data_IF_703835998105
#
_entry.id   IF_703835998105
#
_cell.length_a   1.000
_cell.length_b   1.000
_cell.length_c   1.000
_cell.angle_alpha   90.00
_cell.angle_beta   90.00
_cell.angle_gamma   90.00
#
_symmetry.space_group_name_H-M   'P 1'
#
loop_
_entity.id
_entity.type
_entity.pdbx_description
1 polymer ?
#
# COMPACT_ATOMS: atom_id res chain seq x y z
N UNK A 1 21.07 -7.65 6.34
CA UNK A 1 19.92 -6.46 6.49
C UNK A 1 20.23 -5.52 5.29
N UNK A 2 19.58 -5.01 4.54
CA UNK A 2 19.92 -3.46 3.55
C UNK A 2 18.90 -3.08 3.84
N UNK A 3 18.40 -1.69 3.59
CA UNK A 3 17.38 -1.13 3.75
C UNK A 3 17.65 -0.07 2.85
N UNK A 4 16.89 0.08 1.61
CA UNK A 4 16.32 0.75 0.63
C UNK A 4 15.67 1.49 0.64
N UNK A 5 15.67 3.16 0.00
CA UNK A 5 14.25 3.49 -0.16
C UNK A 5 14.42 3.97 -1.71
N UNK A 6 13.03 3.44 -2.23
CA UNK A 6 12.86 3.82 -3.59
C UNK A 6 12.21 5.25 -3.71
N UNK A 7 12.90 5.59 -3.87
CA UNK A 7 12.60 7.45 -4.47
C UNK A 7 11.31 7.50 -5.85
N UNK A 8 11.92 6.78 -6.71
CA UNK A 8 11.14 6.54 -8.41
C UNK A 8 10.86 5.24 -8.74
N UNK A 9 9.80 4.98 -9.49
CA UNK A 9 9.11 3.79 -10.30
C UNK A 9 10.82 2.68 -10.95
N UNK A 10 11.46 3.78 -11.51
CA UNK A 10 13.10 2.89 -12.30
C UNK A 10 13.24 2.29 -10.79
N UNK A 11 13.78 3.26 -9.58
CA UNK A 11 15.07 2.68 -8.97
C UNK A 11 14.23 1.47 -7.93
N UNK A 12 12.73 1.18 -7.82
CA UNK A 12 12.00 0.77 -7.77
C UNK A 12 12.17 -0.69 -8.33
N UNK A 13 11.48 -0.78 -9.68
CA UNK A 13 12.04 -1.81 -10.39
C UNK A 13 13.02 -2.45 -10.36
N UNK A 14 14.42 -1.97 -10.48
CA UNK A 14 15.69 -2.23 -10.54
C UNK A 14 16.14 -3.02 -9.17
N UNK A 15 15.77 -2.16 -8.37
CA UNK A 15 15.89 -2.96 -6.89
C UNK A 15 15.33 -4.51 -6.65
N UNK A 16 13.73 -4.67 -6.96
CA UNK A 16 13.44 -5.48 -7.42
C UNK A 16 14.46 -6.71 -7.90
N UNK A 17 14.27 -6.39 -9.59
CA UNK A 17 15.13 -7.01 -10.49
C UNK A 17 16.51 -7.94 -9.39
N UNK A 18 16.68 -6.86 -8.84
CA UNK A 18 18.58 -7.19 -8.52
C UNK A 18 18.31 -8.18 -7.45
N UNK A 19 16.98 -7.89 -6.35
CA UNK A 19 17.00 -8.90 -5.25
C UNK A 19 16.56 -10.20 -5.98
N UNK A 20 15.76 -10.42 -7.36
CA UNK A 20 15.08 -11.73 -7.94
C UNK A 20 16.50 -12.72 -8.41
N UNK A 21 17.02 -11.42 -9.17
CA UNK A 21 18.65 -12.14 -9.86
C UNK A 21 19.38 -12.56 -8.81
N UNK A 22 20.14 -11.94 -7.52
CA UNK A 22 20.38 -12.69 -6.79
C UNK A 22 19.75 -13.73 -5.74
N UNK A 23 19.11 -13.91 -5.88
CA UNK A 23 17.87 -14.73 -4.90
C UNK A 23 18.45 -14.20 -3.45
N UNK A 24 18.28 -12.64 -3.01
CA UNK A 24 17.85 -11.96 -1.86
C UNK A 24 16.70 -12.21 -1.89
N UNK A 25 16.11 -12.23 -0.34
CA UNK A 25 14.94 -11.89 0.21
C UNK A 25 14.36 -10.19 0.22
N UNK A 26 13.75 -9.96 -0.22
CA UNK A 26 13.14 -8.89 -0.08
C UNK A 26 11.63 -8.67 0.61
N UNK A 27 11.52 -7.77 1.33
CA UNK A 27 10.52 -7.47 2.20
C UNK A 27 10.13 -6.21 1.99
N UNK A 28 8.62 -6.00 1.73
CA UNK A 28 8.54 -4.16 1.66
C UNK A 28 7.79 -3.95 3.09
N UNK A 29 8.29 -2.60 2.92
CA UNK A 29 7.84 -1.96 4.71
C UNK A 29 7.49 -0.87 3.73
N UNK A 30 5.81 -0.40 5.20
CA UNK A 30 5.17 0.89 5.39
C UNK A 30 6.56 1.47 6.17
N UNK A 31 6.03 1.81 7.39
CA UNK A 31 6.76 2.64 8.39
C UNK A 31 6.66 1.35 10.20
N UNK A 32 7.20 0.29 9.20
CA UNK A 32 7.47 -0.80 10.07
C UNK A 32 6.51 -0.81 11.77
N UNK A 33 5.10 -0.24 11.52
CA UNK A 33 4.48 -0.09 12.57
C UNK A 33 3.51 -1.08 12.76
N UNK A 34 3.78 -2.28 12.33
CA UNK A 34 3.16 -3.85 12.33
C UNK A 34 4.06 -4.93 12.09
N UNK A 35 5.76 -4.28 12.16
CA UNK A 35 6.19 -5.66 12.28
C UNK A 35 7.46 -5.70 13.33
N UNK A 36 7.67 -6.87 13.75
CA UNK A 36 8.44 -7.04 14.95
C UNK A 36 9.69 -8.03 14.14
N UNK A 37 10.94 -7.04 14.80
CA UNK A 37 12.07 -7.94 14.23
C UNK A 37 12.82 -8.79 14.64
N UNK A 38 12.88 -9.91 14.47
CA UNK A 38 14.30 -10.72 15.50
C UNK A 38 15.33 -10.73 15.32
N UNK A 39 16.54 -10.51 16.43
CA UNK A 39 17.68 -10.38 16.58
C UNK A 39 18.43 -10.81 15.65
N UNK A 40 18.20 -12.21 15.08
CA UNK A 40 18.52 -12.99 14.16
C UNK A 40 19.20 -12.47 12.96
N UNK A 41 20.06 -12.81 12.43
CA UNK A 41 20.85 -12.21 11.23
C UNK A 41 19.87 -12.90 10.09
N UNK A 42 19.38 -11.89 9.26
CA UNK A 42 18.66 -12.44 7.93
C UNK A 42 18.67 -11.71 6.79
N UNK A 43 19.34 -12.36 5.69
CA UNK A 43 19.54 -12.04 4.63
C UNK A 43 18.76 -11.22 3.40
N UNK A 44 18.52 -10.17 3.96
CA UNK A 44 17.21 -9.24 3.75
C UNK A 44 16.80 -7.63 3.45
N UNK A 45 16.43 -7.48 2.46
CA UNK A 45 16.74 -6.23 1.41
C UNK A 45 14.81 -5.64 2.21
N UNK A 46 15.17 -4.24 2.95
CA UNK A 46 13.80 -3.88 3.68
C UNK A 46 13.68 -3.27 2.53
N UNK A 47 12.77 -2.91 1.93
CA UNK A 47 12.28 -2.23 0.89
C UNK A 47 11.02 -0.90 1.38
N UNK A 48 11.33 0.26 1.06
CA UNK A 48 10.40 1.43 1.37
C UNK A 48 9.93 2.23 -0.03
N UNK A 49 8.79 2.68 0.12
CA UNK A 49 8.44 3.41 -0.67
C UNK A 49 8.55 4.72 -0.51
N UNK A 50 9.39 5.76 -1.39
CA UNK A 50 9.83 7.21 -1.61
C UNK A 50 9.08 7.99 -2.03
N UNK A 51 9.83 9.09 -2.67
CA UNK A 51 8.91 10.32 -3.00
C UNK A 51 7.83 10.02 -4.24
N UNK A 52 7.92 8.96 -5.05
CA UNK A 52 7.22 8.92 -6.37
C UNK A 52 5.69 8.24 -5.62
N UNK A 53 5.72 7.61 -4.87
CA UNK A 53 4.75 6.91 -3.84
C UNK A 53 3.91 7.56 -2.69
N UNK A 54 4.24 8.73 -2.45
CA UNK A 54 3.90 10.15 -1.54
C UNK A 54 3.26 10.89 -1.85
N UNK A 55 1.82 10.74 -2.59
CA UNK A 55 1.20 11.82 -2.78
C UNK A 55 -0.06 11.26 -2.40
N UNK A 56 -0.74 12.50 -2.84
CA UNK A 56 -2.63 12.03 -2.37
C UNK A 56 -3.51 13.30 -3.50
N UNK A 57 -4.19 12.93 -4.35
CA UNK A 57 -5.04 13.79 -5.31
C UNK A 57 -6.60 13.42 -5.05
N UNK A 58 -7.41 14.41 -5.12
CA UNK A 58 -8.67 14.67 -5.30
C UNK A 58 -9.50 14.16 -6.69
N UNK A 59 -9.91 13.15 -7.14
CA UNK A 59 -10.57 13.23 -8.55
C UNK A 59 -11.88 13.88 -8.60
N UNK A 60 -12.36 14.32 -9.62
CA UNK A 60 -14.20 14.49 -9.62
C UNK A 60 -14.77 12.74 -9.74
N UNK A 61 -15.96 12.90 -8.84
CA UNK A 61 -16.71 11.63 -9.04
C UNK A 61 -16.46 10.76 -7.07
N UNK A 62 -15.79 11.59 -6.17
CA UNK A 62 -15.82 10.82 -5.51
C UNK A 62 -14.55 10.00 -4.85
N UNK A 63 -13.56 10.22 -6.22
CA UNK A 63 -12.75 9.62 -6.53
C UNK A 63 -11.23 9.76 -5.62
N UNK A 64 -10.56 9.15 -5.04
CA UNK A 64 -9.31 9.65 -4.06
C UNK A 64 -8.26 8.82 -4.36
N UNK A 65 -7.22 9.83 -5.40
CA UNK A 65 -6.26 8.78 -5.54
C UNK A 65 -4.27 8.80 -4.34
N UNK A 66 -4.41 8.06 -3.75
CA UNK A 66 -3.20 8.00 -3.46
C UNK A 66 -2.22 7.15 -3.78
N UNK A 67 -0.93 7.40 -3.68
CA UNK A 67 0.54 6.58 -3.66
C UNK A 67 0.61 5.62 -2.51
N UNK A 68 1.46 4.81 -2.41
CA UNK A 68 0.79 3.68 -1.20
C UNK A 68 2.32 3.99 0.05
N UNK A 69 3.10 4.94 -0.77
CA UNK A 69 3.58 5.61 0.94
C UNK A 69 2.81 6.58 1.38
N UNK A 70 1.88 7.24 0.87
CA UNK A 70 0.91 8.02 1.51
C UNK A 70 0.78 7.87 2.91
N UNK A 71 1.21 8.64 3.97
CA UNK A 71 0.48 8.73 5.38
C UNK A 71 -0.86 8.25 5.81
N UNK A 72 -1.13 7.79 6.45
CA UNK A 72 -2.77 6.80 6.69
C UNK A 72 -3.78 8.38 7.30
N UNK A 73 -2.44 8.42 8.60
CA UNK A 73 -3.39 9.74 9.13
C UNK A 73 -3.61 11.22 8.30
N UNK A 74 -2.54 11.40 7.45
CA UNK A 74 -3.00 12.75 6.62
C UNK A 74 -3.62 12.42 6.04
N UNK A 75 -3.72 11.37 5.38
CA UNK A 75 -4.97 10.92 4.70
C UNK A 75 -6.40 11.01 4.77
N UNK A 76 -6.73 10.78 6.26
CA UNK A 76 -8.02 10.93 7.24
C UNK A 76 -7.78 12.12 7.28
N UNK A 77 -6.62 13.02 7.74
CA UNK A 77 -7.38 14.05 8.17
C UNK A 77 -7.49 15.16 6.56
N UNK A 78 -7.09 15.18 5.01
CA UNK A 78 -7.39 15.53 4.56
C UNK A 78 -8.44 15.19 3.76
N UNK A 79 -8.85 14.25 3.81
CA UNK A 79 -10.04 13.55 3.37
C UNK A 79 -11.16 13.79 4.30
N UNK A 80 -11.14 14.20 5.41
CA UNK A 80 -12.33 14.96 6.07
C UNK A 80 -12.82 16.37 6.11
N UNK A 81 -11.36 17.32 5.89
CA UNK A 81 -11.65 18.35 4.82
C UNK A 81 -12.42 18.63 3.92
N UNK A 82 -12.59 17.70 3.21
CA UNK A 82 -13.26 17.16 1.97
C UNK A 82 -14.83 16.70 1.82
N UNK A 83 -15.55 16.49 3.05
CA UNK A 83 -16.65 16.35 3.94
C UNK A 83 -16.38 14.60 3.35
N UNK A 84 -15.40 13.69 2.79
CA UNK A 84 -15.47 12.39 3.11
C UNK A 84 -14.97 11.21 4.31
N UNK A 85 -15.54 10.56 5.02
CA UNK A 85 -15.48 9.99 6.05
C UNK A 85 -15.23 8.60 6.04
N UNK A 86 -13.72 8.92 6.61
CA UNK A 86 -12.76 7.63 6.47
C UNK A 86 -12.16 7.77 8.37
N UNK A 87 -13.42 8.38 9.28
CA UNK A 87 -13.30 8.17 10.70
C UNK A 87 -13.07 6.70 11.22
N UNK A 88 -13.25 5.44 10.83
CA UNK A 88 -12.68 3.90 11.15
C UNK A 88 -11.42 4.24 10.78
N UNK A 89 -10.51 4.73 10.19
CA UNK A 89 -9.13 4.94 10.35
C UNK A 89 -8.36 5.68 11.07
N UNK A 90 -9.08 6.07 12.29
CA UNK A 90 -8.21 7.46 12.91
C UNK A 90 -7.67 6.49 13.95
N UNK A 91 -6.31 7.39 14.24
CA UNK A 91 -5.35 6.58 15.37
C UNK A 91 -4.84 5.60 14.43
N UNK A 92 -4.81 4.74 13.75
CA UNK A 92 -4.11 4.02 12.70
C UNK A 92 -2.87 4.56 12.40
N UNK A 93 -1.60 4.33 12.86
CA UNK A 93 -0.54 4.75 12.49
C UNK A 93 -0.01 4.09 10.68
N UNK A 94 0.91 4.34 9.57
CA UNK A 94 1.35 4.27 9.11
C UNK A 94 1.01 4.75 7.67
N UNK A 95 1.23 3.86 6.78
CA UNK A 95 0.76 4.18 5.17
C UNK A 95 -0.39 3.52 4.23
N UNK A 96 -0.44 4.60 3.78
CA UNK A 96 -1.89 4.09 3.08
C UNK A 96 -1.47 2.36 2.32
N UNK A 97 -0.41 2.06 1.91
CA UNK A 97 0.02 1.05 1.30
C UNK A 97 -0.16 -0.30 2.14
N UNK A 98 0.76 0.07 2.91
CA UNK A 98 0.43 -0.99 4.30
C UNK A 98 -0.67 -1.01 5.22
N UNK A 99 -1.75 -0.35 5.15
CA UNK A 99 -3.00 -0.31 5.60
C UNK A 99 -3.68 -1.14 4.55
N UNK A 100 -3.83 -0.79 3.11
CA UNK A 100 -4.60 -1.91 2.22
C UNK A 100 -3.92 -3.71 2.69
N UNK A 101 -2.58 -3.69 2.74
CA UNK A 101 -2.07 -4.88 2.91
C UNK A 101 -2.74 -5.59 4.06
N UNK A 102 -3.15 -4.88 5.06
CA UNK A 102 -3.26 -5.60 6.24
C UNK A 102 -5.11 -5.30 6.37
N UNK A 103 -5.50 -4.58 5.64
CA UNK A 103 -7.02 -4.40 5.75
C UNK A 103 -7.07 -3.60 7.04
N UNK A 104 -6.63 -2.35 7.50
CA UNK A 104 -6.60 -1.93 8.36
C UNK A 104 -7.98 -1.16 8.67
N UNK A 105 -8.44 -1.38 10.12
CA UNK A 105 -10.23 -0.92 10.61
C UNK A 105 -10.54 -1.99 11.66
N UNK A 106 -12.09 -1.78 11.17
CA UNK A 106 -12.98 -3.25 12.32
C UNK A 106 -12.78 -4.05 11.99
N UNK A 107 -13.41 -5.20 12.25
CA UNK A 107 -13.99 -6.32 11.69
C UNK A 107 -15.12 -6.24 10.87
N UNK A 108 -15.93 -5.21 10.53
CA UNK A 108 -16.90 -4.47 10.14
C UNK A 108 -17.02 -3.71 8.73
N UNK A 109 -15.62 -2.89 8.88
CA UNK A 109 -15.25 -2.31 8.07
C UNK A 109 -13.84 -1.62 7.95
N UNK A 110 -12.74 -1.92 6.96
CA UNK A 110 -11.59 -1.94 6.92
C UNK A 110 -11.21 -0.78 5.79
N UNK A 111 -10.15 -0.67 5.09
CA UNK A 111 -9.57 0.15 3.88
C UNK A 111 -10.07 -0.35 2.46
N UNK A 112 -10.32 -1.58 2.98
CA UNK A 112 -10.46 -2.45 1.38
C UNK A 112 -11.72 -2.04 1.10
N UNK A 113 -12.75 -1.88 1.88
CA UNK A 113 -14.18 -1.61 1.91
C UNK A 113 -14.18 0.03 0.56
N UNK A 114 -13.24 0.84 0.82
CA UNK A 114 -13.40 1.68 -0.45
C UNK A 114 -12.54 1.87 -1.23
N UNK A 115 -12.03 0.61 -1.56
CA UNK A 115 -11.11 0.52 -2.75
C UNK A 115 -11.71 0.13 -4.25
N UNK A 116 -11.44 0.84 -4.81
CA UNK A 116 -11.66 0.46 -6.33
C UNK A 116 -11.08 -0.03 -6.72
N UNK A 117 -9.65 0.21 -6.61
CA UNK A 117 -8.66 -0.20 -7.67
C UNK A 117 -7.22 -0.40 -6.97
N UNK A 118 -6.14 -0.89 -7.14
CA UNK A 118 -4.84 -1.12 -6.65
C UNK A 118 -3.98 -0.99 -8.19
N UNK A 119 -2.90 -0.16 -8.39
CA UNK A 119 -1.80 -0.61 -8.88
C UNK A 119 -0.26 -1.41 -7.95
N UNK A 120 0.24 -2.08 -8.89
CA UNK A 120 1.08 -3.27 -7.84
C UNK A 120 2.23 -3.70 -8.96
N UNK A 121 3.11 -4.21 -8.43
CA UNK A 121 4.23 -4.63 -9.10
C UNK A 121 3.95 -6.12 -8.65
N UNK A 122 4.31 -7.24 -9.76
CA UNK A 122 4.26 -8.56 -9.78
C UNK A 122 5.41 -9.29 -10.36
N UNK A 123 5.58 -10.30 -9.79
CA UNK A 123 6.74 -11.18 -10.33
C UNK A 123 5.64 -12.54 -11.28
N UNK A 124 5.94 -12.57 -12.53
CA UNK A 124 4.99 -13.33 -12.82
C UNK A 124 6.32 -14.38 -13.61
N UNK A 125 6.77 -15.81 -13.14
CA UNK A 125 7.63 -16.13 -13.70
C UNK A 125 9.03 -15.64 -13.86
N UNK A 126 9.70 -14.69 -13.08
CA UNK A 126 10.99 -13.85 -13.11
C UNK A 126 10.79 -12.21 -13.78
N UNK A 127 9.34 -12.59 -14.32
CA UNK A 127 9.04 -11.00 -15.14
C UNK A 127 8.53 -10.10 -14.11
N UNK A 128 9.16 -9.04 -13.93
CA UNK A 128 8.44 -7.76 -13.12
C UNK A 128 7.92 -6.79 -13.99
N UNK A 129 6.45 -6.90 -14.09
CA UNK A 129 5.22 -5.80 -14.25
C UNK A 129 4.89 -5.14 -13.51
N UNK A 130 4.23 -4.00 -13.93
CA UNK A 130 3.53 -3.13 -13.36
C UNK A 130 1.63 -3.45 -13.93
N UNK A 131 0.91 -4.24 -12.78
CA UNK A 131 -0.61 -4.37 -13.08
C UNK A 131 -1.29 -3.04 -12.60
N UNK A 132 -2.35 -3.48 -12.58
CA UNK A 132 -3.58 -2.04 -12.21
C UNK A 132 -5.19 -3.88 -12.28
N UNK A 133 -5.71 -3.71 -11.16
CA UNK A 133 -6.80 -4.74 -11.11
C UNK A 133 -8.19 -3.72 -9.80
N UNK A 134 -9.18 -3.81 -10.50
CA UNK A 134 -10.14 -3.69 -9.08
C UNK A 134 -10.26 -5.04 -8.22
N UNK A 135 -10.54 -4.27 -7.20
CA UNK A 135 -10.79 -5.24 -5.96
C UNK A 135 -11.81 -6.02 -5.75
N UNK A 136 -12.12 -7.88 -5.52
CA UNK A 136 -12.91 -8.42 -5.56
C UNK A 136 -13.33 -8.55 -3.88
N UNK A 137 -14.32 -9.46 -3.44
CA UNK A 137 -14.80 -9.84 -2.67
C UNK A 137 -13.52 -11.06 -1.68
N UNK A 138 -13.18 -11.65 -2.62
CA UNK A 138 -11.99 -12.41 -2.77
C UNK A 138 -10.62 -11.87 -1.81
N UNK A 139 -10.51 -11.33 -2.51
CA UNK A 139 -9.47 -10.31 -2.73
C UNK A 139 -8.73 -9.89 -0.86
N UNK A 140 -9.80 -9.82 -0.43
CA UNK A 140 -9.72 -9.26 1.15
C UNK A 140 -10.61 -9.76 1.78
N UNK A 141 -10.17 -9.07 3.45
CA UNK A 141 -11.19 -9.45 4.50
C UNK A 141 -10.03 -9.14 5.70
N UNK A 142 -10.72 -9.66 7.24
CA UNK A 142 -10.56 -9.01 8.51
C UNK A 142 -8.94 -9.76 8.78
N UNK A 143 -8.41 -8.46 8.68
CA UNK A 143 -6.91 -8.12 8.59
C UNK A 143 -5.83 -9.23 7.65
N UNK A 144 -6.88 -9.39 6.30
CA UNK A 144 -6.55 -9.86 5.04
C UNK A 144 -6.64 -9.45 3.74
N UNK A 145 -5.29 -9.54 3.03
CA UNK A 145 -5.02 -9.05 1.62
C UNK A 145 -4.34 -10.00 0.26
N UNK A 146 -4.67 -10.10 -0.58
CA UNK A 146 -4.03 -11.15 -1.86
C UNK A 146 -4.55 -10.92 -2.87
N UNK A 147 -3.40 -11.01 -3.32
CA UNK A 147 -3.40 -10.52 -4.82
C UNK A 147 -2.13 -11.54 -5.21
N UNK A 148 -2.35 -12.70 -6.15
CA UNK A 148 -1.42 -13.72 -6.99
C UNK A 148 -0.04 -12.24 -7.34
N UNK A 149 0.76 -13.23 -7.23
CA UNK A 149 2.44 -12.45 -7.49
C UNK A 149 2.96 -11.37 -7.02
N UNK A 150 2.01 -10.37 -5.87
CA UNK A 150 2.21 -9.11 -5.62
C UNK A 150 3.24 -9.19 -5.04
N UNK A 151 4.37 -8.31 -5.62
CA UNK A 151 5.57 -7.81 -4.52
C UNK A 151 5.13 -6.64 -3.91
N UNK A 152 4.44 -5.39 -4.23
CA UNK A 152 4.24 -4.17 -3.91
C UNK A 152 3.14 -2.96 -4.48
N UNK A 153 2.30 -2.64 -3.89
CA UNK A 153 1.33 -1.98 -3.81
C UNK A 153 2.10 -0.44 -4.35
N UNK A 154 1.76 0.12 -5.26
CA UNK A 154 2.12 1.19 -5.70
C UNK A 154 1.38 2.66 -5.50
N UNK A 155 -0.57 2.12 -6.34
CA UNK A 155 -1.09 3.64 -6.07
C UNK A 155 -2.37 2.59 -5.50
N UNK A 156 -3.11 3.66 -4.66
CA UNK A 156 -4.38 2.80 -4.52
C UNK A 156 -5.33 4.09 -5.02
N UNK A 157 -6.91 3.43 -5.68
CA UNK A 157 -7.88 4.78 -6.09
C UNK A 157 -8.90 4.06 -5.17
N UNK A 158 -9.02 4.72 -4.45
CA UNK A 158 -10.49 4.85 -3.33
C UNK A 158 -11.95 5.32 -4.06
N UNK A 159 -12.96 4.97 -3.78
CA UNK A 159 -13.79 5.88 -3.63
C UNK A 159 -15.02 5.65 -2.47
N UNK A 160 -15.64 7.07 -2.09
CA UNK A 160 -16.01 7.24 -0.93
C UNK A 160 -17.26 8.60 -1.16
N UNK A 161 -18.70 8.16 -0.82
CA UNK A 161 -19.40 9.03 -1.02
C UNK A 161 -18.52 10.40 -0.06
N UNK A 162 -19.20 11.15 -0.28
CA UNK A 162 -19.31 12.56 0.99
C UNK A 162 -20.02 12.16 1.92
N UNK A 163 -20.22 12.55 3.21
CA UNK A 163 -20.87 12.32 4.53
C UNK A 163 -21.84 13.32 4.41
N UNK A 164 -22.89 12.98 4.50
CA UNK A 164 -24.44 14.27 4.32
C UNK A 164 -24.07 14.86 6.37
N UNK A 165 -22.85 14.39 7.10
CA UNK A 165 -22.89 14.71 8.70
C UNK A 165 -21.67 16.02 8.12
#
# INVERSE_FOLDING_TARGET
LCYFVADKMRDLKKMIKTCIKNQIDLMVIGDGTNILFSDKYIDLVLLKLGRDFDYLEFSDENKIIAGAAYKLLKFVVAAAARGYDFSNLSGIPGTIGGSVIGNSGSKYKGICDFVERVSYISNKGGNIIEETIGLGDDDFGYRYFYIPDLIVLTRIVLNARKSDR
#
